data_IF_195722896876
#
_entry.id   IF_195722896876
#
_cell.length_a   1.000
_cell.length_b   1.000
_cell.length_c   1.000
_cell.angle_alpha   90.00
_cell.angle_beta   90.00
_cell.angle_gamma   90.00
#
_symmetry.space_group_name_H-M   'P 1'
#
loop_
_entity.id
_entity.type
_entity.pdbx_description
1 polymer ?
#
# COMPACT_ATOMS: atom_id res chain seq x y z
N UNK A 1 9.25 -8.41 -6.14
CA UNK A 1 8.93 -9.60 -5.35
C UNK A 1 9.07 -11.02 -5.42
N UNK A 2 8.34 -11.24 -7.04
CA UNK A 2 7.85 -12.07 -7.82
C UNK A 2 9.00 -12.72 -8.29
N UNK A 3 10.20 -12.29 -8.29
CA UNK A 3 11.52 -12.90 -8.65
C UNK A 3 11.86 -13.67 -7.70
N UNK A 4 11.38 -13.10 -6.34
CA UNK A 4 12.23 -13.86 -5.14
C UNK A 4 11.25 -14.83 -4.48
N UNK A 5 10.47 -15.19 -5.75
CA UNK A 5 9.44 -16.24 -5.22
C UNK A 5 8.17 -15.85 -4.39
N UNK A 6 8.06 -14.26 -3.97
CA UNK A 6 6.96 -14.05 -3.10
C UNK A 6 5.94 -13.94 -3.04
N UNK A 7 5.03 -14.38 -2.98
CA UNK A 7 3.22 -14.09 -3.02
C UNK A 7 2.97 -13.03 -2.54
N UNK A 8 2.17 -12.21 -3.83
CA UNK A 8 1.93 -10.71 -3.48
C UNK A 8 0.55 -10.34 -3.77
N UNK A 9 -0.19 -9.15 -3.58
CA UNK A 9 -1.60 -8.70 -3.75
C UNK A 9 -1.67 -7.18 -3.54
N UNK A 10 -1.33 -6.85 -4.42
CA UNK A 10 -1.39 -5.09 -4.49
C UNK A 10 -3.09 -4.46 -4.38
N UNK A 11 -3.09 -3.95 -3.67
CA UNK A 11 -4.54 -3.15 -3.67
C UNK A 11 -4.09 -1.46 -3.63
N UNK A 12 -5.28 -0.52 -4.29
CA UNK A 12 -5.42 0.54 -4.84
C UNK A 12 -6.85 1.29 -4.82
N UNK A 13 -7.28 2.57 -4.72
CA UNK A 13 -8.18 3.66 -4.53
C UNK A 13 -7.95 3.48 -6.99
N UNK A 14 -7.00 3.74 -7.16
CA UNK A 14 -6.35 4.15 -8.40
C UNK A 14 -6.09 3.47 -9.43
N UNK A 15 -6.48 3.39 -10.51
CA UNK A 15 -5.67 2.45 -11.52
C UNK A 15 -5.14 3.53 -12.47
N UNK A 16 -3.67 3.54 -12.53
CA UNK A 16 -3.34 4.55 -14.09
C UNK A 16 -3.58 5.62 -12.78
N UNK A 17 -3.45 7.06 -13.51
CA UNK A 17 -3.45 8.28 -12.62
C UNK A 17 -4.60 8.79 -12.75
N UNK A 18 -4.82 9.41 -12.09
CA UNK A 18 -6.28 10.55 -11.74
C UNK A 18 -6.31 11.81 -12.69
N UNK A 19 -7.23 11.65 -13.79
CA UNK A 19 -6.93 12.50 -14.09
C UNK A 19 -7.27 14.33 -14.24
N UNK A 20 -7.95 14.02 -12.95
CA UNK A 20 -8.71 15.40 -11.70
C UNK A 20 -7.40 16.49 -11.62
N UNK A 21 -5.84 15.55 -11.31
CA UNK A 21 -5.35 16.26 -11.28
C UNK A 21 -4.18 17.01 -12.45
N UNK A 22 -4.47 16.74 -13.49
CA UNK A 22 -3.93 17.31 -14.98
C UNK A 22 -3.96 18.86 -14.42
N UNK A 23 -4.72 19.63 -14.31
CA UNK A 23 -4.50 21.28 -14.54
C UNK A 23 -3.66 21.24 -13.17
N UNK A 24 -3.30 20.47 -12.21
CA UNK A 24 -2.38 20.85 -10.32
C UNK A 24 -1.42 21.31 -11.36
N UNK A 25 -0.62 22.61 -10.53
CA UNK A 25 0.56 23.17 -11.08
C UNK A 25 1.62 22.29 -11.11
N UNK A 26 1.59 21.24 -10.14
CA UNK A 26 2.79 20.09 -9.71
C UNK A 26 2.68 19.31 -10.86
N UNK A 27 1.40 18.52 -11.70
CA UNK A 27 1.65 17.41 -12.76
C UNK A 27 1.58 18.13 -13.96
N UNK A 28 1.40 19.00 -14.14
CA UNK A 28 0.70 20.07 -15.36
C UNK A 28 1.77 19.55 -16.60
N UNK A 29 2.86 19.89 -15.80
CA UNK A 29 4.04 19.72 -17.10
C UNK A 29 4.09 18.14 -17.69
N UNK A 30 3.91 17.04 -17.20
CA UNK A 30 4.41 16.34 -17.57
C UNK A 30 3.41 15.34 -17.58
N UNK A 31 2.09 15.32 -16.92
CA UNK A 31 0.77 14.81 -16.67
C UNK A 31 0.79 13.72 -17.84
N UNK A 32 0.76 14.14 -19.19
CA UNK A 32 0.46 13.06 -20.34
C UNK A 32 1.95 12.13 -19.82
N UNK A 33 3.10 12.59 -19.92
CA UNK A 33 3.85 11.21 -19.98
C UNK A 33 4.00 10.49 -18.68
N UNK A 34 3.54 10.96 -17.56
CA UNK A 34 3.68 10.55 -16.38
C UNK A 34 2.12 9.42 -16.45
N UNK A 35 0.87 9.91 -16.97
CA UNK A 35 -0.20 8.97 -17.37
C UNK A 35 0.33 7.95 -18.13
N UNK A 36 0.77 7.93 -19.31
CA UNK A 36 1.60 6.89 -20.03
C UNK A 36 2.29 5.88 -19.14
N UNK A 37 3.08 6.41 -18.55
CA UNK A 37 4.00 5.74 -18.27
C UNK A 37 3.69 4.47 -16.74
N UNK A 38 2.59 5.22 -16.04
CA UNK A 38 1.92 5.23 -15.22
C UNK A 38 0.98 3.48 -15.60
N UNK A 39 0.07 4.12 -16.71
CA UNK A 39 -0.65 2.88 -17.35
C UNK A 39 0.14 1.85 -18.00
N UNK A 40 1.02 1.97 -18.40
CA UNK A 40 1.92 0.88 -19.01
C UNK A 40 2.61 0.30 -17.65
N UNK A 41 2.88 0.65 -16.46
CA UNK A 41 3.52 -0.37 -15.49
C UNK A 41 2.49 -1.24 -15.03
N UNK A 42 0.87 -0.56 -15.18
CA UNK A 42 -0.11 -1.48 -14.38
C UNK A 42 -0.06 -2.46 -15.57
N UNK A 43 -0.12 -2.65 -16.82
CA UNK A 43 -0.28 -3.32 -17.85
C UNK A 43 0.76 -4.39 -17.78
N UNK A 44 2.18 -3.79 -17.52
CA UNK A 44 3.18 -4.77 -17.64
C UNK A 44 2.95 -6.02 -15.69
N UNK A 45 2.26 -4.78 -15.12
CA UNK A 45 2.04 -5.71 -13.71
C UNK A 45 1.50 -6.76 -14.05
N UNK A 46 0.40 -7.12 -14.85
CA UNK A 46 -0.72 -7.92 -14.99
C UNK A 46 0.43 -9.36 -15.87
N UNK A 47 0.77 -8.85 -16.87
CA UNK A 47 1.43 -9.67 -17.90
C UNK A 47 2.94 -9.92 -16.97
N UNK A 48 2.93 -9.87 -15.61
CA UNK A 48 4.55 -10.11 -15.18
C UNK A 48 3.77 -10.93 -13.70
N UNK A 49 2.30 -11.39 -13.72
CA UNK A 49 1.56 -11.86 -12.92
C UNK A 49 1.17 -11.60 -11.59
N UNK A 50 1.45 -10.18 -11.48
CA UNK A 50 1.56 -9.57 -10.47
C UNK A 50 0.25 -9.25 -9.43
N UNK A 51 -0.66 -9.54 -8.75
CA UNK A 51 -1.99 -9.73 -8.51
C UNK A 51 -2.21 -7.63 -8.11
N UNK A 52 -3.48 -7.60 -8.59
CA UNK A 52 -3.47 -6.07 -8.46
C UNK A 52 -5.14 -5.71 -8.78
N UNK A 53 -5.56 -5.34 -7.32
CA UNK A 53 -7.19 -5.25 -7.49
C UNK A 53 -7.11 -3.57 -6.99
N UNK A 54 -8.23 -3.04 -7.72
CA UNK A 54 -9.22 -1.80 -7.17
C UNK A 54 -9.61 -2.13 -6.74
N UNK A 55 -9.73 -1.89 -4.85
CA UNK A 55 -10.62 -1.64 -3.86
C UNK A 55 -10.18 -0.88 -2.75
N UNK A 56 -10.90 -0.58 -1.72
CA UNK A 56 -10.54 -0.15 -0.63
C UNK A 56 -10.41 -1.72 0.10
N UNK A 57 -9.44 -1.51 0.98
CA UNK A 57 -8.73 -2.70 2.44
C UNK A 57 -9.78 -1.89 3.39
N UNK A 58 -10.44 -2.94 4.21
CA UNK A 58 -10.92 -2.79 5.44
C UNK A 58 -9.80 -2.98 6.48
N UNK A 59 -10.12 -1.90 7.61
CA UNK A 59 -8.93 -1.87 8.86
C UNK A 59 -8.82 -3.82 9.68
N UNK A 60 -9.99 -4.46 9.42
CA UNK A 60 -10.39 -5.88 9.72
C UNK A 60 -9.61 -6.65 8.37
N UNK A 61 -9.54 -6.51 7.23
CA UNK A 61 -8.55 -7.60 6.51
C UNK A 61 -7.29 -7.04 6.66
N UNK A 62 -7.15 -6.06 7.20
CA UNK A 62 -5.20 -5.93 7.74
C UNK A 62 -4.99 -6.64 8.44
N UNK A 63 -5.67 -6.68 9.13
CA UNK A 63 -5.49 -7.34 10.83
C UNK A 63 -5.87 -8.64 10.73
N UNK A 64 -6.63 -9.18 10.10
CA UNK A 64 -6.58 -10.80 9.22
C UNK A 64 -5.85 -11.22 8.80
N UNK A 65 -4.90 -10.71 7.93
CA UNK A 65 -4.00 -10.61 7.13
C UNK A 65 -2.79 -11.03 8.20
N UNK A 66 -2.27 -10.22 9.23
CA UNK A 66 -1.42 -9.64 9.82
C UNK A 66 -1.33 -10.88 11.00
N UNK A 67 -2.52 -11.82 11.45
CA UNK A 67 -3.25 -12.71 12.44
C UNK A 67 -2.55 -14.12 11.96
N UNK A 68 -2.33 -13.92 10.53
CA UNK A 68 -1.67 -15.06 9.80
C UNK A 68 -0.39 -15.24 9.93
N UNK A 69 0.58 -14.19 10.72
CA UNK A 69 1.74 -14.38 10.43
C UNK A 69 2.53 -13.69 9.27
N UNK A 70 1.95 -12.87 8.18
CA UNK A 70 1.94 -12.77 6.95
C UNK A 70 2.26 -10.78 7.82
N UNK A 71 2.97 -10.05 6.48
CA UNK A 71 3.18 -8.74 6.09
C UNK A 71 2.51 -7.63 5.27
N UNK A 72 2.52 -6.53 5.53
CA UNK A 72 1.99 -5.63 4.49
C UNK A 72 2.51 -4.28 4.67
N UNK A 73 2.81 -3.74 3.34
CA UNK A 73 3.29 -2.28 2.93
C UNK A 73 2.33 -1.17 2.65
N UNK A 74 2.07 -0.11 3.32
CA UNK A 74 1.56 0.96 3.01
C UNK A 74 2.20 1.88 2.28
N UNK A 75 2.16 2.39 1.12
CA UNK A 75 2.96 2.80 0.16
C UNK A 75 2.96 4.34 -0.05
N UNK A 76 1.92 4.74 1.07
CA UNK A 76 1.89 6.29 1.12
C UNK A 76 3.02 7.31 2.08
N UNK A 77 3.44 5.95 2.82
CA UNK A 77 4.68 6.48 3.53
C UNK A 77 5.52 5.70 3.89
N UNK A 78 5.64 4.60 2.91
CA UNK A 78 6.46 3.68 2.65
C UNK A 78 6.91 2.59 4.19
N UNK A 79 5.67 2.35 4.99
CA UNK A 79 5.87 1.59 6.19
C UNK A 79 5.42 0.12 6.33
N UNK A 80 6.30 -1.07 6.91
CA UNK A 80 5.86 -2.37 6.76
C UNK A 80 5.10 -2.40 7.90
N UNK A 81 4.05 -2.81 7.89
CA UNK A 81 2.83 -3.92 8.81
C UNK A 81 3.84 -4.75 9.38
N UNK A 82 3.58 -5.05 11.21
CA UNK A 82 4.32 -6.51 11.21
C UNK A 82 3.16 -7.06 12.29
N UNK A 83 2.32 -6.64 12.94
CA UNK A 83 0.83 -6.88 13.97
C UNK A 83 0.23 -5.81 14.48
N UNK A 84 -0.57 -6.39 15.17
CA UNK A 84 -1.54 -5.38 16.23
C UNK A 84 -1.76 -6.01 17.44
N UNK A 85 -2.28 -5.30 18.29
CA UNK A 85 -2.85 -5.56 19.31
C UNK A 85 -4.39 -4.86 19.73
N UNK A 86 -5.31 -5.95 19.78
CA UNK A 86 -6.53 -5.90 20.20
C UNK A 86 -6.79 -4.86 21.84
N UNK A 87 -5.77 -5.54 23.23
CA UNK A 87 -5.80 -5.01 24.08
C UNK A 87 -5.64 -3.48 23.88
N UNK A 88 -4.58 -3.22 23.18
CA UNK A 88 -4.23 -1.71 23.40
C UNK A 88 -4.80 -0.81 21.89
N UNK A 89 -5.33 -1.71 21.09
CA UNK A 89 -5.98 -0.82 19.84
C UNK A 89 -4.92 -0.15 19.35
N UNK A 90 -4.08 -0.85 18.67
CA UNK A 90 -2.27 -0.46 18.44
C UNK A 90 -1.86 -1.48 16.83
N UNK A 91 -1.31 -0.65 16.39
CA UNK A 91 -1.01 -1.66 15.18
C UNK A 91 0.73 -0.87 15.06
N UNK A 92 1.36 -2.32 15.00
CA UNK A 92 3.07 -2.17 15.01
C UNK A 92 3.06 -2.31 13.61
N UNK A 93 4.40 -1.41 13.49
CA UNK A 93 4.95 -0.97 11.81
C UNK A 93 6.57 -0.76 12.07
N UNK A 94 7.22 -1.24 11.23
CA UNK A 94 8.71 -0.75 10.81
C UNK A 94 8.68 0.44 10.06
N UNK A 95 9.16 1.86 10.34
CA UNK A 95 9.46 2.93 9.57
C UNK A 95 11.04 2.70 8.74
N UNK A 96 11.39 2.41 7.29
CA UNK A 96 12.63 2.38 7.51
C UNK A 96 13.23 3.16 6.90
N UNK A 97 12.44 4.65 7.60
CA UNK A 97 13.32 5.86 7.66
C UNK A 97 14.02 6.10 8.83
N UNK A 98 14.01 4.66 9.77
CA UNK A 98 14.76 4.93 10.77
C UNK A 98 15.17 3.48 10.84
N UNK A 99 16.21 3.30 12.04
CA UNK A 99 16.77 2.34 12.12
C UNK A 99 16.10 0.86 12.85
N UNK A 100 16.25 0.00 12.43
CA UNK A 100 15.74 -1.28 12.71
C UNK A 100 14.96 -1.08 14.23
N UNK A 101 13.28 0.26 14.27
CA UNK A 101 12.56 0.32 14.95
C UNK A 101 11.32 -0.09 14.76
N UNK A 102 10.47 -1.07 15.99
CA UNK A 102 9.70 -1.26 15.39
C UNK A 102 8.85 0.23 16.10
N UNK A 103 7.74 0.87 15.61
CA UNK A 103 7.22 2.03 16.21
C UNK A 103 5.34 1.71 16.51
N UNK A 104 4.77 2.18 16.59
CA UNK A 104 3.53 1.97 17.07
C UNK A 104 2.45 2.97 17.03
N UNK A 105 1.42 2.96 16.43
CA UNK A 105 0.48 4.27 16.80
C UNK A 105 -0.85 3.05 16.94
N UNK A 106 -1.91 4.24 17.23
CA UNK A 106 -3.06 3.16 17.84
C UNK A 106 -3.89 3.22 16.12
N UNK A 107 -4.68 2.28 16.00
CA UNK A 107 -5.54 1.86 14.85
C UNK A 107 -6.15 3.10 14.04
N UNK A 108 -7.01 3.94 14.66
CA UNK A 108 -7.64 5.06 14.35
C UNK A 108 -6.75 5.70 13.61
N UNK A 109 -5.88 6.46 14.07
CA UNK A 109 -4.37 7.30 13.41
C UNK A 109 -4.02 6.77 12.72
N UNK A 110 -3.59 5.27 12.29
CA UNK A 110 -3.30 4.56 11.08
C UNK A 110 -4.16 4.38 9.81
N UNK A 111 -5.80 4.12 10.90
CA UNK A 111 -6.74 4.14 9.33
C UNK A 111 -6.92 5.60 8.88
N UNK A 112 -6.75 6.45 9.80
CA UNK A 112 -6.99 8.27 9.37
C UNK A 112 -6.02 8.50 8.58
N UNK A 113 -4.78 8.09 8.55
CA UNK A 113 -3.61 8.20 8.13
C UNK A 113 -3.58 7.69 6.14
N UNK A 114 -3.80 6.21 6.22
CA UNK A 114 -3.91 5.37 5.59
C UNK A 114 -4.97 5.80 4.54
N UNK A 115 -6.08 6.34 4.78
CA UNK A 115 -7.68 6.43 4.25
C UNK A 115 -7.59 8.30 4.02
N UNK A 116 -6.91 8.93 3.89
CA UNK A 116 -6.58 10.44 3.92
C UNK A 116 -6.48 10.61 2.51
N UNK A 117 -6.98 12.02 1.87
CA UNK A 117 -6.42 12.21 0.96
C UNK A 117 -5.34 12.35 -0.09
N UNK A 118 -5.10 11.14 -0.99
CA UNK A 118 -3.87 11.46 -1.92
C UNK A 118 -2.62 9.97 -1.57
N UNK A 119 -3.50 9.82 -1.00
CA UNK A 119 -2.72 8.29 -0.44
C UNK A 119 -3.16 7.24 -1.51
N UNK A 120 -4.36 7.02 -2.22
CA UNK A 120 -5.05 6.22 -3.16
C UNK A 120 -4.93 4.81 -1.91
N UNK A 121 -4.97 4.97 -0.87
CA UNK A 121 -4.91 3.32 0.03
C UNK A 121 -4.03 2.39 -0.12
N UNK A 122 -2.77 2.79 -0.91
CA UNK A 122 -2.24 1.85 -1.72
C UNK A 122 -1.86 0.86 -0.81
N UNK A 123 -1.88 -0.67 -0.64
CA UNK A 123 -1.40 -0.98 0.39
C UNK A 123 -1.33 -2.31 -0.31
N UNK A 124 0.30 -3.16 -0.11
CA UNK A 124 1.05 -4.38 -1.05
C UNK A 124 0.58 -5.58 0.39
N UNK A 125 -0.23 -6.53 0.38
CA UNK A 125 0.23 -7.59 1.01
C UNK A 125 1.25 -8.54 0.43
N UNK A 126 1.84 -9.28 1.85
CA UNK A 126 3.01 -10.18 1.02
C UNK A 126 2.54 -10.60 2.41
N UNK A 127 2.73 -12.33 1.95
CA UNK A 127 2.03 -13.72 2.13
C UNK A 127 3.66 -14.70 2.34
N UNK A 128 4.37 -14.37 3.51
CA UNK A 128 5.15 -15.18 3.84
C UNK A 128 4.36 -16.65 3.90
N UNK A 129 5.25 -17.33 3.40
CA UNK A 129 5.31 -18.68 3.40
C UNK A 129 5.89 -19.33 4.50
N UNK A 130 4.38 -20.35 5.24
CA UNK A 130 4.36 -20.95 6.54
C UNK A 130 5.43 -22.34 6.58
#
# INVERSE_FOLDING_TARGET
MRHFGVRHRFCTQTLGVDKGYKNQSFYRKHFDTEETRVNELFAQAQACKVLVEKCSVSIQDIQAHLAQGHVAIVLGHFIVLRGYSRATGSIFYNNPAFADRMCSTSVSNFEEARTSYGTDEDILFVYVDS
#
